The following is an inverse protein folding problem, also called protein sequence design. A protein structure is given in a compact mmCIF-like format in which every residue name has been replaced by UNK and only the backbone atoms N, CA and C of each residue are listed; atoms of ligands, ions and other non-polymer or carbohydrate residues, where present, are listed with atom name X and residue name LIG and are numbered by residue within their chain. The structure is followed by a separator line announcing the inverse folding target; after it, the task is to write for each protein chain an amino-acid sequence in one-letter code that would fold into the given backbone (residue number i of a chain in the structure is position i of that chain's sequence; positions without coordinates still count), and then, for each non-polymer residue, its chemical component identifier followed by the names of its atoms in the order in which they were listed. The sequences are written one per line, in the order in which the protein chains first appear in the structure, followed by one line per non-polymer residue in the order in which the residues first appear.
data_IF_530384101710
#
_entry.id   IF_530384101710
#
_cell.length_a   1.000
_cell.length_b   1.000
_cell.length_c   1.000
_cell.angle_alpha   90.00
_cell.angle_beta   90.00
_cell.angle_gamma   90.00
#
_symmetry.space_group_name_H-M   'P 1'
#
loop_
_entity.id
_entity.type
_entity.pdbx_description
1 polymer ?
#
# COMPACT_ATOMS: atom_id res chain seq x y z
N UNK A 1 2.47 14.21 9.63
CA UNK A 1 2.82 15.69 8.86
C UNK A 1 3.65 14.83 7.61
N UNK A 2 3.35 14.68 6.21
CA UNK A 2 3.99 14.28 5.48
C UNK A 2 4.24 14.93 3.99
N UNK A 3 4.89 14.86 2.93
CA UNK A 3 4.93 15.09 2.03
C UNK A 3 4.20 13.85 0.42
N UNK A 4 3.28 14.95 0.19
CA UNK A 4 2.07 13.86 -0.88
C UNK A 4 3.15 13.45 -2.10
N UNK A 5 2.74 12.43 -2.12
CA UNK A 5 3.42 11.57 -3.13
C UNK A 5 2.45 11.15 -4.36
N UNK A 6 3.11 11.29 -5.78
CA UNK A 6 2.18 10.78 -6.71
C UNK A 6 3.33 10.09 -8.02
N UNK A 7 2.65 8.75 -8.04
CA UNK A 7 3.71 8.00 -9.35
C UNK A 7 5.08 7.96 -8.96
N UNK A 8 5.28 8.04 -7.38
CA UNK A 8 6.85 7.80 -6.74
C UNK A 8 7.61 9.13 -6.76
N UNK A 9 6.82 10.13 -6.80
CA UNK A 9 7.64 11.51 -7.01
C UNK A 9 6.62 12.59 -6.14
N UNK A 10 7.12 13.96 -5.84
CA UNK A 10 6.29 14.50 -5.19
C UNK A 10 5.28 15.17 -5.78
N UNK A 11 3.95 15.11 -5.18
CA UNK A 11 3.03 16.16 -5.86
C UNK A 11 3.15 17.69 -5.75
N UNK A 12 3.05 18.43 -6.66
CA UNK A 12 3.40 19.90 -6.63
C UNK A 12 2.49 20.61 -6.04
N UNK A 13 2.56 21.51 -4.81
CA UNK A 13 1.27 21.85 -4.70
C UNK A 13 1.43 23.76 -6.04
N UNK A 14 0.27 24.40 -5.55
CA UNK A 14 0.03 25.84 -6.29
C UNK A 14 1.08 26.64 -6.01
N UNK A 15 2.19 26.66 -5.40
CA UNK A 15 3.57 27.63 -5.09
C UNK A 15 4.40 26.82 -5.82
N UNK A 16 4.21 25.37 -6.61
CA UNK A 16 5.43 24.74 -7.20
C UNK A 16 6.51 24.06 -6.16
N UNK A 17 6.22 24.42 -5.09
CA UNK A 17 7.08 23.28 -3.87
C UNK A 17 6.26 21.86 -3.62
N UNK A 18 6.86 20.95 -3.26
CA UNK A 18 5.77 19.63 -2.59
C UNK A 18 5.15 19.61 -1.86
N UNK A 19 3.30 19.41 -1.99
CA UNK A 19 2.35 19.67 -1.22
C UNK A 19 2.41 18.36 0.34
N UNK A 20 2.18 19.11 1.06
CA UNK A 20 1.82 18.54 2.21
C UNK A 20 0.82 17.90 2.44
N UNK A 21 0.76 16.82 2.93
CA UNK A 21 -0.49 15.99 3.61
C UNK A 21 -0.10 15.75 5.06
N UNK A 22 -1.62 15.28 5.50
CA UNK A 22 -1.88 15.14 6.57
C UNK A 22 -3.07 13.91 7.63
N UNK A 23 -3.42 13.66 8.50
CA UNK A 23 -4.33 12.94 8.98
C UNK A 23 -4.52 12.10 8.25
N UNK A 24 -5.47 11.19 7.83
CA UNK A 24 -6.15 10.06 7.00
C UNK A 24 -5.05 9.78 5.70
N UNK A 25 -5.35 10.55 5.32
CA UNK A 25 -4.42 10.68 3.42
C UNK A 25 -2.89 10.41 3.68
N UNK A 26 -2.05 10.93 5.07
CA UNK A 26 -1.11 10.66 5.19
C UNK A 26 -0.68 9.37 5.53
N UNK A 27 -1.47 8.69 6.55
CA UNK A 27 -1.50 7.22 6.67
C UNK A 27 -1.89 6.51 5.41
N UNK A 28 -2.85 6.64 4.88
CA UNK A 28 -3.18 6.04 3.50
C UNK A 28 -1.98 6.14 2.31
N UNK A 29 -1.35 6.96 1.94
CA UNK A 29 0.03 7.31 1.47
C UNK A 29 1.34 5.92 2.53
N UNK A 30 1.60 6.47 4.05
CA UNK A 30 2.40 5.37 4.11
C UNK A 30 1.69 3.83 3.93
N UNK A 31 0.59 3.45 4.04
CA UNK A 31 -0.07 2.59 3.89
C UNK A 31 0.97 2.20 2.46
N UNK A 32 -0.02 2.50 1.37
CA UNK A 32 0.83 2.47 0.03
C UNK A 32 2.26 1.95 0.06
N UNK A 33 2.97 2.67 0.47
CA UNK A 33 4.40 2.38 0.67
C UNK A 33 5.20 1.10 1.08
N UNK A 34 4.24 0.95 2.09
CA UNK A 34 4.63 -0.43 3.00
C UNK A 34 3.55 -1.56 1.91
N UNK A 35 2.45 -1.48 1.43
CA UNK A 35 2.18 -2.38 0.34
C UNK A 35 2.94 -2.45 -0.67
N UNK A 36 3.63 -1.41 -1.71
CA UNK A 36 4.25 -2.33 -2.62
C UNK A 36 5.82 -2.14 -2.89
N UNK A 37 6.74 -1.66 -1.75
CA UNK A 37 7.97 -2.24 -1.27
C UNK A 37 8.01 -3.98 -0.75
N UNK A 38 8.94 -4.55 -1.61
CA UNK A 38 9.29 -5.67 -1.12
C UNK A 38 9.68 -5.59 0.91
N UNK A 39 9.23 -6.61 1.37
CA UNK A 39 9.53 -6.99 2.83
C UNK A 39 11.48 -6.96 2.50
N UNK A 40 11.97 -6.14 3.46
CA UNK A 40 13.24 -6.42 3.64
C UNK A 40 13.97 -5.83 2.54
N UNK A 41 13.67 -5.16 1.62
CA UNK A 41 14.08 -4.14 0.19
C UNK A 41 14.81 -3.13 0.53
N UNK A 42 14.28 -2.63 1.89
CA UNK A 42 14.87 -0.96 2.71
C UNK A 42 15.64 -1.69 3.73
N UNK A 43 16.87 -1.47 3.26
CA UNK A 43 18.32 -1.27 4.38
C UNK A 43 18.10 -0.88 5.80
N UNK A 44 17.58 0.43 5.32
CA UNK A 44 17.56 1.22 7.16
C UNK A 44 16.19 0.70 7.76
N UNK A 45 15.29 0.20 7.08
CA UNK A 45 13.79 -0.35 7.82
C UNK A 45 13.83 -1.79 7.26
N UNK A 46 14.66 -2.87 7.73
CA UNK A 46 14.33 -4.33 7.18
C UNK A 46 12.75 -4.44 6.99
N UNK A 47 11.94 -3.97 8.47
CA UNK A 47 10.74 -4.56 8.64
C UNK A 47 9.33 -3.48 7.94
N UNK A 48 9.79 -2.61 6.86
CA UNK A 48 9.13 -2.28 5.93
C UNK A 48 8.61 -3.04 4.86
N UNK A 49 7.66 -2.85 4.69
CA UNK A 49 7.10 -3.47 2.62
C UNK A 49 6.21 -4.63 3.10
N UNK A 50 5.78 -5.37 2.41
CA UNK A 50 5.02 -6.46 2.14
C UNK A 50 5.61 -7.85 1.41
N UNK A 51 5.13 -8.70 1.82
CA UNK A 51 5.20 -10.38 1.03
C UNK A 51 4.05 -10.29 -0.06
N UNK A 52 3.79 -9.32 -0.41
CA UNK A 52 2.56 -9.23 -1.85
C UNK A 52 3.42 -9.29 -2.84
N UNK A 53 4.80 -9.51 -3.40
CA UNK A 53 5.56 -10.03 -4.14
C UNK A 53 6.10 -11.55 -4.28
N UNK A 54 5.52 -12.50 -3.13
CA UNK A 54 5.59 -13.84 -3.20
C UNK A 54 4.15 -14.80 -3.54
N UNK A 55 3.31 -13.94 -4.01
CA UNK A 55 1.96 -14.11 -4.35
C UNK A 55 2.34 -15.24 -5.85
N UNK A 56 1.51 -15.93 -5.84
CA UNK A 56 1.56 -16.93 -7.63
C UNK A 56 0.18 -17.08 -8.28
N UNK A 57 0.33 -16.65 -8.97
CA UNK A 57 -1.15 -16.29 -9.82
C UNK A 57 -1.20 -17.64 -10.09
N UNK A 58 -3.07 -18.06 -10.13
CA UNK A 58 -3.87 -19.23 -10.52
C UNK A 58 -3.35 -20.04 -9.01
N UNK A 59 -3.29 -20.08 -7.82
CA UNK A 59 -3.30 -20.17 -6.65
C UNK A 59 -5.13 -20.40 -6.07
N UNK A 60 -5.22 -21.37 -5.67
CA UNK A 60 -6.55 -21.46 -4.95
C UNK A 60 -6.30 -20.30 -3.57
N UNK A 61 -7.53 -19.76 -3.76
CA UNK A 61 -7.16 -19.03 -1.93
C UNK A 61 -7.02 -17.65 -2.48
N UNK A 62 -6.43 -17.02 -3.50
CA UNK A 62 -5.63 -16.18 -3.90
C UNK A 62 -6.16 -14.83 -3.05
N UNK A 63 -7.11 -14.23 -3.47
CA UNK A 63 -7.48 -12.94 -2.74
C UNK A 63 -7.89 -12.78 -1.02
N UNK A 64 -7.43 -14.16 -0.63
CA UNK A 64 -7.24 -14.06 0.90
C UNK A 64 -6.06 -13.95 1.72
N UNK A 65 -5.43 -14.93 1.08
CA UNK A 65 -3.73 -14.56 0.58
C UNK A 65 -3.16 -13.19 0.93
N UNK A 66 -3.64 -12.31 -0.16
CA UNK A 66 -3.38 -11.04 -1.05
C UNK A 66 -3.86 -10.22 0.56
N UNK A 67 -5.07 -10.36 0.86
CA UNK A 67 -6.04 -9.67 2.00
C UNK A 67 -4.81 -9.86 3.48
N UNK A 68 -4.25 -11.35 3.83
CA UNK A 68 -3.51 -11.70 5.03
C UNK A 68 -2.75 -11.12 4.76
N UNK A 69 -1.13 -11.26 3.73
CA UNK A 69 0.00 -10.23 3.58
C UNK A 69 -0.31 -8.89 3.50
N UNK A 70 -1.28 -8.51 2.95
CA UNK A 70 -1.93 -6.88 3.29
C UNK A 70 -1.54 -6.26 4.31
N UNK A 71 -3.06 -7.29 4.83
CA UNK A 71 -2.96 -7.02 6.81
C UNK A 71 -1.80 -7.11 7.63
N UNK A 72 -0.88 -7.99 7.18
CA UNK A 72 0.47 -8.35 8.03
C UNK A 72 1.22 -7.08 7.83
N UNK A 73 1.77 -6.31 6.60
CA UNK A 73 2.12 -5.26 6.37
C UNK A 73 1.74 -4.07 6.88
N UNK A 74 0.40 -4.28 6.95
CA UNK A 74 -0.08 -2.71 7.80
C UNK A 74 -0.28 -2.91 9.30
N UNK A 75 0.35 -4.27 9.54
CA UNK A 75 0.14 -4.06 11.41
C UNK A 75 0.95 -2.86 12.15
N UNK A 76 1.57 -2.07 11.58
CA UNK A 76 2.14 -0.86 12.23
C UNK A 76 1.46 0.10 11.69
N UNK A 77 0.28 0.24 11.47
CA UNK A 77 -0.25 1.21 11.41
C UNK A 77 -1.72 1.08 11.60
N UNK A 78 -1.99 1.08 13.28
CA UNK A 78 -3.30 0.23 13.69
C UNK A 78 -4.63 1.27 12.98
N UNK A 79 -4.12 2.43 12.57
CA UNK A 79 -5.22 3.25 12.28
C UNK A 79 -5.64 2.87 10.60
N UNK A 80 -5.53 2.40 9.72
CA UNK A 80 -5.23 2.03 8.38
C UNK A 80 -6.12 0.49 8.60
N UNK A 81 -7.68 0.45 7.68
CA UNK A 81 -7.75 -0.96 7.78
C UNK A 81 -7.77 -1.63 6.42
N UNK A 82 -6.98 -3.01 5.87
CA UNK A 82 -7.65 -3.72 5.09
C UNK A 82 -8.61 -4.07 4.63
N UNK A 83 -9.98 -4.12 3.66
CA UNK A 83 -11.15 -4.47 3.72
C UNK A 83 -11.34 -5.25 3.19
N UNK A 84 -10.36 -5.45 2.04
CA UNK A 84 -10.24 -6.59 0.75
C UNK A 84 -8.82 -6.08 0.25
N UNK A 85 -9.30 -7.29 -0.45
CA UNK A 85 -8.00 -7.36 -1.27
C UNK A 85 -8.37 -8.57 -2.94
N UNK A 86 -8.15 -7.96 -3.62
CA UNK A 86 -8.89 -8.28 -5.33
C UNK A 86 -7.59 -8.60 -6.19
N UNK A 87 -7.22 -10.20 -6.77
CA UNK A 87 -6.25 -10.61 -7.36
C UNK A 87 -6.83 -10.21 -8.88
N UNK A 88 -6.27 -9.85 -10.06
CA UNK A 88 -5.49 -10.65 -11.11
C UNK A 88 -5.29 -11.34 -11.71
N UNK A 89 -5.41 -11.88 -12.84
CA UNK A 89 -4.67 -12.52 -13.94
C UNK A 89 -4.35 -11.81 -15.11
N UNK A 90 -3.06 -11.55 -15.41
CA UNK A 90 -2.56 -10.77 -16.58
C UNK A 90 -2.29 -9.51 -16.82
N UNK A 91 -1.45 -8.53 -16.31
CA UNK A 91 -0.49 -9.15 -15.85
C UNK A 91 -0.96 -9.52 -14.23
N UNK A 92 -0.33 -10.46 -13.53
CA UNK A 92 -0.65 -10.54 -12.31
C UNK A 92 -0.47 -9.35 -11.51
N UNK A 93 -1.52 -8.69 -10.98
CA UNK A 93 -1.95 -8.19 -9.72
C UNK A 93 -2.71 -8.03 -8.47
N UNK A 94 -2.65 -7.23 -7.82
CA UNK A 94 -3.76 -7.07 -6.43
C UNK A 94 -4.16 -6.01 -6.16
N UNK A 95 -5.34 -5.57 -5.97
CA UNK A 95 -5.72 -4.25 -5.96
C UNK A 95 -6.40 -4.50 -4.42
N UNK A 96 -5.68 -3.44 -3.33
CA UNK A 96 -5.64 -3.60 -1.89
C UNK A 96 -6.56 -2.54 -1.64
N UNK A 97 -7.96 -3.01 -0.96
CA UNK A 97 -8.77 -1.46 -0.77
C UNK A 97 -8.26 -1.46 1.24
N UNK A 98 -8.23 0.28 1.01
CA UNK A 98 -8.21 0.35 2.15
C UNK A 98 -9.15 1.69 2.55
N UNK A 99 -9.03 1.27 4.11
CA UNK A 99 -10.04 2.96 4.91
C UNK A 99 -9.35 3.11 6.10
N UNK A 100 -9.41 4.17 6.06
CA UNK A 100 -8.80 5.73 6.98
C UNK A 100 -9.42 6.52 7.57
N UNK A 101 -10.30 6.98 8.97
CA UNK A 101 -10.84 8.35 9.16
C UNK A 101 -11.97 8.60 8.14
N UNK A 102 -12.33 7.68 7.34
CA UNK A 102 -13.64 7.99 6.39
C UNK A 102 -13.26 8.07 4.87
N UNK A 103 -11.96 7.91 5.07
CA UNK A 103 -10.94 8.18 3.59
C UNK A 103 -11.19 6.65 3.03
N UNK A 104 -11.39 6.28 2.36
CA UNK A 104 -10.79 5.12 1.09
C UNK A 104 -9.73 5.35 0.31
N UNK A 105 -9.07 4.08 -0.37
CA UNK A 105 -8.10 4.35 -1.47
C UNK A 105 -7.79 2.70 -1.62
N UNK A 106 -7.39 2.87 -2.76
CA UNK A 106 -7.29 1.12 -3.80
C UNK A 106 -5.73 1.12 -3.92
N UNK A 107 -4.87 0.21 -3.57
CA UNK A 107 -3.20 0.13 -4.07
C UNK A 107 -3.72 -0.28 -4.57
N UNK A 108 -3.11 -0.63 -6.08
CA UNK A 108 -2.73 -2.06 -6.81
C UNK A 108 -1.23 -2.37 -6.83
N UNK A 109 -0.78 -3.60 -6.39
CA UNK A 109 0.44 -3.72 -6.18
C UNK A 109 0.78 -5.04 -7.21
N UNK A 110 1.89 -4.65 -7.99
CA UNK A 110 2.36 -6.27 -8.98
C UNK A 110 3.12 -7.08 -8.44
N UNK A 111 2.57 -8.06 -8.35
CA UNK A 111 3.86 -9.52 -8.06
C UNK A 111 3.77 -10.38 -9.52
#
# INVERSE_FOLDING_TARGET
MDTALIGGDFLPGSNGRPKQVGGARELLQRAAVRLTVPLGGFVYDPSLGSRLYELKPGGRGLNEKALALAQEALRALPQVTVERAECSGDPPAAVITLSCGGEKAEIEVKF
#
